data_IF_433132765755
#
_entry.id   IF_433132765755
#
_cell.length_a   1.000
_cell.length_b   1.000
_cell.length_c   1.000
_cell.angle_alpha   90.00
_cell.angle_beta   90.00
_cell.angle_gamma   90.00
#
_symmetry.space_group_name_H-M   'P 1'
#
loop_
_entity.id
_entity.type
_entity.pdbx_description
1 polymer ?
#
# COMPACT_ATOMS: atom_id res chain seq x y z
N UNK A 1 -30.60 7.27 25.86
CA UNK A 1 -29.43 6.46 25.25
C UNK A 1 -27.88 6.54 25.58
N UNK A 2 -27.01 5.42 26.27
CA UNK A 2 -25.63 5.46 26.60
C UNK A 2 -24.67 6.49 25.41
N UNK A 3 -23.94 7.04 25.52
CA UNK A 3 -22.26 7.52 24.68
C UNK A 3 -22.30 6.82 23.34
N UNK A 4 -22.74 5.20 23.39
CA UNK A 4 -22.43 4.25 22.27
C UNK A 4 -23.60 4.29 21.69
N UNK A 5 -24.95 4.75 21.90
CA UNK A 5 -26.17 4.98 21.20
C UNK A 5 -26.84 6.21 20.81
N UNK A 6 -27.45 6.17 19.84
CA UNK A 6 -28.75 6.94 19.17
C UNK A 6 -29.85 6.75 19.43
N UNK A 7 -30.71 7.99 19.49
CA UNK A 7 -32.27 8.02 19.76
C UNK A 7 -32.97 7.92 18.24
N UNK A 8 -33.87 7.20 18.24
CA UNK A 8 -33.90 6.66 17.16
C UNK A 8 -35.68 8.46 16.86
N UNK A 9 -35.54 9.06 15.51
CA UNK A 9 -36.71 10.01 15.39
C UNK A 9 -37.94 9.43 15.82
N UNK A 10 -39.01 10.11 16.68
CA UNK A 10 -40.28 10.44 16.82
C UNK A 10 -40.93 11.15 16.05
N UNK A 11 -42.03 10.85 15.09
CA UNK A 11 -42.84 12.02 14.72
C UNK A 11 -44.27 11.87 15.90
N UNK A 12 -44.41 13.18 16.52
CA UNK A 12 -45.42 13.27 17.64
C UNK A 12 -46.60 13.98 17.15
N UNK A 13 -47.86 13.91 16.92
CA UNK A 13 -48.62 14.28 17.19
C UNK A 13 -49.66 14.51 17.92
N UNK A 14 -50.85 15.35 17.72
CA UNK A 14 -51.93 16.16 18.91
C UNK A 14 -51.90 14.67 19.48
N UNK A 15 -52.63 13.53 19.02
CA UNK A 15 -52.82 12.09 19.87
C UNK A 15 -52.00 11.56 20.72
N UNK A 16 -50.67 12.26 20.47
CA UNK A 16 -49.89 11.39 21.48
C UNK A 16 -49.61 12.03 22.85
N UNK A 17 -50.03 13.49 22.82
CA UNK A 17 -49.75 14.51 23.76
C UNK A 17 -51.51 14.36 24.69
N UNK A 18 -51.32 14.87 25.92
CA UNK A 18 -52.51 15.29 26.76
C UNK A 18 -53.07 16.64 26.61
N UNK A 19 -54.04 16.91 26.31
CA UNK A 19 -54.86 18.39 26.57
C UNK A 19 -56.01 18.48 25.73
N UNK A 20 -57.17 19.17 25.86
CA UNK A 20 -58.03 19.60 25.19
C UNK A 20 -58.11 20.34 23.86
N UNK A 21 -58.19 20.49 22.87
CA UNK A 21 -57.50 21.00 22.00
C UNK A 21 -58.88 21.70 20.84
N UNK A 22 -59.87 21.92 21.51
CA UNK A 22 -61.41 22.68 21.61
C UNK A 22 -61.37 23.59 21.38
N UNK A 23 -61.95 24.54 20.69
CA UNK A 23 -62.03 26.38 20.64
C UNK A 23 -63.28 26.42 19.98
N UNK A 24 -64.47 27.21 21.23
CA UNK A 24 -65.22 27.98 20.58
C UNK A 24 -65.17 29.10 19.82
N UNK A 25 -63.71 29.47 19.54
CA UNK A 25 -63.27 30.96 18.54
C UNK A 25 -63.07 30.96 17.24
N UNK A 26 -61.94 29.82 17.00
CA UNK A 26 -62.07 29.08 15.54
C UNK A 26 -61.09 28.20 15.40
N UNK A 27 -61.01 27.52 14.22
CA UNK A 27 -60.16 26.35 14.03
C UNK A 27 -58.77 26.66 14.33
N UNK A 28 -58.30 28.08 14.12
CA UNK A 28 -57.12 28.16 14.15
C UNK A 28 -57.08 28.40 15.45
N UNK A 29 -57.20 28.89 16.40
CA UNK A 29 -57.16 28.70 18.09
C UNK A 29 -56.73 27.20 18.71
N UNK A 30 -58.00 25.79 18.30
CA UNK A 30 -58.00 25.27 18.43
C UNK A 30 -56.58 24.29 17.94
N UNK A 31 -55.99 24.44 16.62
CA UNK A 31 -55.06 23.96 16.31
C UNK A 31 -53.96 25.00 16.82
N UNK A 32 -53.57 26.03 17.84
CA UNK A 32 -52.63 26.59 18.64
C UNK A 32 -52.71 25.77 19.44
N UNK A 33 -53.63 25.62 20.27
CA UNK A 33 -53.25 24.73 21.12
C UNK A 33 -52.64 23.40 21.54
N UNK A 34 -53.57 22.67 20.12
CA UNK A 34 -52.78 21.40 19.63
C UNK A 34 -51.10 21.48 19.87
N UNK A 35 -50.93 22.70 18.67
CA UNK A 35 -49.49 22.26 18.77
C UNK A 35 -48.93 23.21 19.62
N UNK A 36 -49.55 24.10 20.47
CA UNK A 36 -48.48 24.15 21.74
C UNK A 36 -48.15 23.19 22.99
N UNK A 37 -49.26 22.22 22.58
CA UNK A 37 -49.31 21.06 23.47
C UNK A 37 -48.08 20.35 22.73
N UNK A 38 -47.65 19.80 21.67
CA UNK A 38 -46.89 18.80 21.16
C UNK A 38 -45.36 19.69 21.31
N UNK A 39 -45.12 21.20 20.90
CA UNK A 39 -44.12 21.85 21.58
C UNK A 39 -43.74 21.51 22.97
N UNK A 40 -44.58 21.01 23.72
CA UNK A 40 -44.41 21.36 24.92
C UNK A 40 -44.50 19.55 25.74
N UNK A 41 -44.93 18.64 25.10
CA UNK A 41 -44.61 17.63 25.63
C UNK A 41 -43.99 16.41 24.60
N UNK A 42 -43.72 17.07 23.30
CA UNK A 42 -43.20 15.99 22.45
C UNK A 42 -41.57 15.20 22.95
N UNK A 43 -41.21 16.21 23.55
CA UNK A 43 -39.50 15.10 23.83
C UNK A 43 -39.80 14.63 24.81
N UNK A 44 -41.11 14.10 25.78
CA UNK A 44 -41.44 13.40 26.56
C UNK A 44 -41.80 12.40 26.18
N UNK A 45 -42.42 12.36 25.00
CA UNK A 45 -43.07 11.52 24.43
C UNK A 45 -41.97 10.75 23.48
N UNK A 46 -41.15 11.18 22.49
CA UNK A 46 -40.23 10.95 21.80
C UNK A 46 -39.48 10.47 23.15
N UNK A 47 -39.02 10.13 23.94
CA UNK A 47 -37.80 9.89 24.98
C UNK A 47 -38.62 8.41 25.80
N UNK A 48 -40.04 8.72 25.29
CA UNK A 48 -40.98 7.20 25.89
C UNK A 48 -40.97 6.47 24.63
N UNK A 49 -41.10 7.10 23.46
CA UNK A 49 -41.71 5.78 22.67
C UNK A 49 -40.24 5.80 21.82
N UNK A 50 -38.95 6.64 21.74
CA UNK A 50 -37.62 6.35 20.77
C UNK A 50 -37.32 5.25 20.96
N UNK A 51 -36.69 4.22 20.59
CA UNK A 51 -35.39 3.32 20.64
C UNK A 51 -34.24 3.71 20.97
N UNK A 52 -33.20 3.53 21.57
CA UNK A 52 -31.88 3.39 21.52
C UNK A 52 -31.49 2.58 20.21
N UNK A 53 -30.38 3.05 19.71
CA UNK A 53 -29.74 2.35 18.92
C UNK A 53 -28.24 2.15 18.78
N UNK A 54 -27.62 0.99 18.64
CA UNK A 54 -26.35 1.21 18.80
C UNK A 54 -25.48 2.00 17.61
N UNK A 55 -24.48 2.93 17.74
CA UNK A 55 -23.98 3.66 16.80
C UNK A 55 -23.21 2.60 16.28
N UNK A 56 -22.97 2.62 14.56
CA UNK A 56 -22.75 1.55 13.70
C UNK A 56 -21.09 2.16 13.96
N UNK A 57 -20.18 0.26 13.78
CA UNK A 57 -18.68 1.00 14.03
C UNK A 57 -18.03 0.68 12.46
N UNK A 58 -17.65 1.21 11.90
CA UNK A 58 -17.34 0.84 10.25
C UNK A 58 -15.45 0.45 11.05
N UNK A 59 -14.80 -0.15 10.23
CA UNK A 59 -14.01 -1.04 9.95
C UNK A 59 -12.79 -1.00 8.60
N UNK A 60 -12.25 0.04 8.60
CA UNK A 60 -10.97 -0.09 7.45
C UNK A 60 -10.19 -0.50 7.22
N UNK A 61 -10.29 -0.89 5.77
CA UNK A 61 -9.31 -2.04 5.33
C UNK A 61 -8.55 -1.25 4.53
N UNK A 62 -7.00 -1.51 3.73
CA UNK A 62 -6.13 -0.67 2.70
C UNK A 62 -5.26 -1.95 2.68
N UNK A 63 -4.95 -1.90 1.14
CA UNK A 63 -3.88 -2.62 1.36
C UNK A 63 -3.30 -2.58 -0.15
N UNK A 64 -1.68 -1.94 0.17
CA UNK A 64 -1.24 -1.28 -1.33
C UNK A 64 0.37 -2.24 -1.35
N UNK A 65 1.03 -2.58 -2.67
CA UNK A 65 2.29 -2.85 -3.02
C UNK A 65 3.04 -1.52 -3.13
N UNK A 66 4.61 -1.05 -2.50
CA UNK A 66 5.62 -0.37 -2.89
C UNK A 66 6.87 -1.17 -2.80
N UNK A 67 7.54 -0.75 -3.96
CA UNK A 67 8.93 -0.79 -4.33
C UNK A 67 10.19 -0.29 -3.49
N UNK A 68 11.01 -1.37 -2.99
CA UNK A 68 12.44 -0.53 -2.22
C UNK A 68 12.97 0.27 -3.04
N UNK A 69 13.15 1.13 -2.25
CA UNK A 69 13.76 2.65 -3.36
C UNK A 69 15.60 2.78 -2.90
N UNK A 70 16.15 1.95 -1.67
CA UNK A 70 16.87 2.32 -1.18
C UNK A 70 18.03 1.77 -1.28
N UNK A 71 18.26 0.83 -3.03
CA UNK A 71 18.73 -0.22 -3.00
C UNK A 71 20.36 0.47 -3.98
N UNK A 72 19.98 2.05 -4.30
CA UNK A 72 21.69 2.15 -4.35
C UNK A 72 21.86 1.84 -6.06
N UNK A 73 22.98 1.16 -6.35
CA UNK A 73 22.67 0.55 -8.04
C UNK A 73 22.02 -0.77 -7.88
N UNK A 74 21.31 -1.55 -7.46
CA UNK A 74 20.85 -2.33 -7.18
C UNK A 74 19.19 -2.27 -7.60
N UNK A 75 18.29 -3.05 -8.17
CA UNK A 75 16.87 -3.11 -8.42
C UNK A 75 16.49 -3.61 -7.08
N UNK A 76 15.27 -2.43 -6.73
CA UNK A 76 14.38 -3.28 -5.60
C UNK A 76 13.13 -3.95 -6.07
N UNK A 77 12.81 -4.77 -4.95
CA UNK A 77 11.99 -6.03 -5.07
C UNK A 77 10.55 -5.27 -4.95
N UNK A 78 9.68 -6.04 -4.10
CA UNK A 78 8.40 -5.50 -4.10
C UNK A 78 8.30 -5.80 -2.90
N UNK A 79 7.21 -5.12 -1.99
CA UNK A 79 6.81 -5.72 -0.90
C UNK A 79 4.82 -5.20 -0.33
N UNK A 80 4.24 -5.64 0.00
CA UNK A 80 2.39 -5.64 -0.21
C UNK A 80 2.30 -5.60 1.34
N UNK A 81 1.95 -3.68 1.73
CA UNK A 81 1.71 -3.65 2.99
C UNK A 81 0.11 -3.53 3.29
N UNK A 82 -0.42 -4.07 3.80
CA UNK A 82 -2.02 -3.72 4.83
C UNK A 82 -2.22 -3.08 5.88
N UNK A 83 -3.11 -2.88 5.94
CA UNK A 83 -3.63 -1.64 7.49
C UNK A 83 -3.67 -2.61 8.81
N UNK A 84 -3.13 -3.97 9.01
CA UNK A 84 -2.82 -4.45 9.98
C UNK A 84 -0.79 -4.37 10.78
N UNK A 85 -0.03 -3.86 9.33
CA UNK A 85 1.15 -3.70 9.46
C UNK A 85 1.39 -2.52 9.55
N UNK A 86 1.10 -1.64 9.87
CA UNK A 86 1.17 -0.39 10.28
C UNK A 86 0.47 0.15 11.69
N UNK A 87 1.05 1.56 11.87
CA UNK A 87 0.81 1.94 13.50
C UNK A 87 -0.72 2.32 13.18
N UNK A 88 -1.43 2.22 14.25
CA UNK A 88 -2.39 3.10 14.71
C UNK A 88 -4.11 1.84 13.76
N UNK A 89 -3.95 0.49 13.82
CA UNK A 89 -4.74 -0.23 13.48
C UNK A 89 -5.68 -0.94 14.90
N UNK A 90 -6.51 -1.00 15.08
CA UNK A 90 -7.78 -1.39 13.87
C UNK A 90 -8.45 0.38 13.51
N UNK A 91 -8.49 0.79 11.87
CA UNK A 91 -8.79 2.03 11.57
C UNK A 91 -10.56 2.08 11.98
N UNK A 92 -10.60 3.01 12.46
CA UNK A 92 -12.57 2.23 12.79
C UNK A 92 -13.39 3.92 12.43
N UNK A 93 -14.33 4.18 12.47
CA UNK A 93 -15.20 5.24 11.84
C UNK A 93 -16.40 4.70 12.21
N UNK A 94 -17.47 5.89 13.09
CA UNK A 94 -18.58 5.94 13.25
C UNK A 94 -19.40 6.62 12.04
N UNK A 95 -18.92 7.45 11.16
CA UNK A 95 -19.11 7.82 10.07
C UNK A 95 -19.48 7.25 9.17
N UNK A 96 -18.97 6.73 8.52
CA UNK A 96 -18.83 5.50 7.30
C UNK A 96 -17.94 4.61 6.88
N UNK A 97 -18.05 3.36 6.63
CA UNK A 97 -17.05 2.46 5.92
C UNK A 97 -16.21 3.32 4.95
N UNK A 98 -16.35 4.45 4.10
CA UNK A 98 -15.53 4.88 3.64
C UNK A 98 -14.72 5.92 3.80
N UNK A 99 -15.24 6.35 5.39
CA UNK A 99 -14.09 7.54 6.31
C UNK A 99 -13.27 6.20 6.97
N UNK A 100 -13.69 4.94 7.65
CA UNK A 100 -12.76 4.27 8.05
C UNK A 100 -11.47 3.21 7.09
N UNK A 101 -12.26 3.37 5.60
CA UNK A 101 -11.10 2.83 4.65
C UNK A 101 -9.92 4.10 4.19
N UNK A 102 -10.19 4.97 4.92
CA UNK A 102 -9.89 6.29 4.31
C UNK A 102 -8.98 6.36 5.06
N UNK A 103 -9.17 5.99 6.12
CA UNK A 103 -7.71 6.26 7.90
C UNK A 103 -6.83 5.06 7.74
N UNK A 104 -7.34 3.63 6.71
CA UNK A 104 -6.41 2.72 6.65
C UNK A 104 -5.28 3.16 5.73
N UNK A 105 -5.85 4.02 4.40
CA UNK A 105 -5.28 4.62 3.23
C UNK A 105 -4.23 4.92 3.76
N UNK A 106 -4.96 6.39 4.60
CA UNK A 106 -3.55 7.29 4.87
C UNK A 106 -2.14 6.75 5.79
N UNK A 107 -3.02 5.73 6.71
CA UNK A 107 -1.85 5.05 7.71
C UNK A 107 -0.56 4.26 6.54
N UNK A 108 -1.67 3.22 5.58
CA UNK A 108 -0.45 2.25 4.50
C UNK A 108 0.36 3.61 3.53
N UNK A 109 -0.30 4.65 3.39
CA UNK A 109 0.26 5.34 2.71
C UNK A 109 1.40 6.04 3.70
N UNK A 110 1.14 6.23 4.27
CA UNK A 110 2.57 7.30 5.12
C UNK A 110 3.52 6.72 5.25
N UNK A 111 3.53 4.74 5.97
CA UNK A 111 4.16 3.88 6.51
C UNK A 111 5.06 2.97 5.30
N UNK A 112 4.21 3.01 4.32
CA UNK A 112 4.25 1.53 3.71
C UNK A 112 5.39 1.56 2.56
N UNK A 113 6.27 2.74 2.39
CA UNK A 113 7.75 2.67 1.96
C UNK A 113 8.54 2.36 2.98
N UNK A 114 8.12 2.97 4.07
CA UNK A 114 9.82 2.81 4.99
C UNK A 114 9.54 0.76 5.01
N UNK A 115 8.39 0.36 5.70
CA UNK A 115 8.40 -1.09 5.01
C UNK A 115 8.77 -1.59 4.19
N UNK A 116 8.42 -1.60 3.07
CA UNK A 116 8.90 -1.66 1.78
C UNK A 116 11.05 -1.82 2.07
N UNK A 117 11.40 -0.74 2.09
CA UNK A 117 12.91 -0.42 2.29
C UNK A 117 13.49 -1.33 3.36
N UNK A 118 12.66 -1.64 4.27
CA UNK A 118 13.21 -2.92 5.34
C UNK A 118 12.75 -4.71 4.82
N UNK A 119 12.28 -4.33 4.47
CA UNK A 119 11.30 -6.23 4.19
C UNK A 119 11.81 -7.02 2.34
N UNK A 120 11.60 -5.84 2.10
CA UNK A 120 12.21 -6.35 0.01
C UNK A 120 13.32 -6.44 0.04
N UNK A 121 13.44 -7.52 -0.68
CA UNK A 121 15.53 -7.68 -1.19
C UNK A 121 15.26 -6.58 -2.60
N UNK A 122 17.17 -6.51 -1.90
CA UNK A 122 17.11 -5.36 -3.65
C UNK A 122 18.20 -6.66 -3.98
N UNK A 123 17.87 -6.48 -5.91
CA UNK A 123 18.58 -7.44 -6.22
C UNK A 123 19.58 -6.55 -7.51
N UNK A 124 21.47 -7.17 -7.35
CA UNK A 124 21.87 -6.52 -8.05
C UNK A 124 22.47 -6.87 -9.48
N UNK A 125 22.61 -6.28 -10.25
CA UNK A 125 23.22 -6.97 -11.40
C UNK A 125 24.64 -7.15 -12.20
N UNK A 126 25.70 -7.96 -11.92
CA UNK A 126 27.16 -7.76 -11.69
C UNK A 126 27.80 -7.30 -13.20
N UNK A 127 28.39 -6.74 -13.21
CA UNK A 127 29.37 -5.92 -14.25
C UNK A 127 31.10 -6.41 -14.73
N UNK A 128 31.12 -7.35 -15.52
CA UNK A 128 32.81 -7.55 -15.57
C UNK A 128 33.27 -7.26 -17.00
N UNK A 129 34.57 -7.01 -17.13
CA UNK A 129 35.02 -7.21 -18.75
C UNK A 129 36.53 -7.53 -18.68
N UNK A 130 36.66 -8.12 -19.23
CA UNK A 130 38.77 -8.20 -19.58
C UNK A 130 38.87 -8.26 -20.71
N UNK A 131 40.78 -7.68 -20.70
CA UNK A 131 41.08 -8.30 -22.25
C UNK A 131 41.95 -9.08 -22.32
N UNK A 132 41.59 -10.34 -23.16
CA UNK A 132 42.04 -11.64 -23.06
C UNK A 132 43.05 -11.15 -24.56
N UNK A 133 44.22 -11.83 -24.73
CA UNK A 133 45.07 -11.52 -26.11
C UNK A 133 44.33 -12.84 -26.85
N UNK A 134 44.41 -13.78 -27.84
CA UNK A 134 44.10 -14.53 -28.88
C UNK A 134 45.70 -15.62 -28.68
N UNK A 135 45.40 -16.86 -28.11
CA UNK A 135 47.05 -17.43 -28.21
C UNK A 135 46.79 -18.57 -28.58
N UNK A 136 46.19 -18.75 -29.42
CA UNK A 136 45.93 -19.88 -30.42
C UNK A 136 46.31 -20.07 -32.17
N UNK A 137 47.08 -18.72 -32.13
CA UNK A 137 48.25 -18.70 -33.59
C UNK A 137 48.73 -19.46 -33.67
N UNK A 138 49.11 -19.96 -35.31
CA UNK A 138 50.09 -20.95 -35.41
C UNK A 138 51.13 -20.05 -35.14
N UNK A 139 52.41 -20.99 -35.66
CA UNK A 139 53.74 -19.99 -35.80
C UNK A 139 53.74 -18.83 -36.36
N UNK A 140 54.94 -17.70 -35.68
CA UNK A 140 55.02 -16.22 -36.05
C UNK A 140 53.48 -15.92 -36.62
N UNK A 141 52.79 -16.12 -35.38
CA UNK A 141 51.75 -14.66 -35.83
C UNK A 141 51.40 -14.23 -34.50
N UNK A 142 50.63 -13.62 -34.61
CA UNK A 142 50.15 -12.28 -33.34
C UNK A 142 48.71 -12.46 -33.20
N UNK A 143 48.28 -13.01 -31.78
CA UNK A 143 46.63 -12.75 -31.70
C UNK A 143 46.40 -11.84 -31.67
N UNK A 144 45.22 -11.17 -32.07
CA UNK A 144 44.45 -9.81 -31.68
C UNK A 144 44.16 -10.21 -29.78
N UNK A 145 43.65 -8.58 -29.15
CA UNK A 145 43.27 -8.32 -28.31
C UNK A 145 41.76 -8.37 -28.61
N UNK A 146 40.92 -9.33 -27.79
CA UNK A 146 39.88 -9.29 -27.64
C UNK A 146 39.14 -8.50 -25.94
N UNK A 147 38.50 -7.84 -26.24
CA UNK A 147 37.43 -7.56 -24.46
C UNK A 147 36.43 -8.44 -24.76
N UNK A 148 36.51 -9.18 -23.51
CA UNK A 148 35.00 -10.04 -22.96
C UNK A 148 34.33 -9.26 -21.88
N UNK A 149 33.09 -9.13 -22.08
CA UNK A 149 32.43 -8.80 -21.03
C UNK A 149 31.64 -9.92 -20.64
N UNK A 150 30.42 -9.69 -19.56
CA UNK A 150 29.43 -10.67 -18.42
C UNK A 150 28.52 -11.42 -19.32
N UNK A 151 28.19 -10.12 -20.19
CA UNK A 151 27.07 -10.89 -21.50
C UNK A 151 27.48 -11.73 -22.72
N UNK A 152 29.23 -11.91 -22.65
CA UNK A 152 29.08 -12.55 -23.85
C UNK A 152 29.81 -13.95 -23.34
N UNK A 153 29.49 -14.31 -21.72
CA UNK A 153 29.43 -15.68 -21.16
C UNK A 153 28.77 -16.09 -20.61
N UNK A 154 28.66 -18.12 -20.42
CA UNK A 154 27.33 -18.58 -19.84
C UNK A 154 27.37 -17.99 -18.62
N UNK A 155 25.74 -18.34 -18.23
CA UNK A 155 25.44 -18.34 -16.70
C UNK A 155 24.75 -16.51 -16.35
N UNK A 156 25.19 -15.89 -17.18
CA UNK A 156 24.41 -14.27 -17.31
C UNK A 156 22.98 -14.31 -17.29
N UNK A 157 21.99 -13.40 -16.89
CA UNK A 157 21.93 -12.57 -16.15
C UNK A 157 23.30 -12.87 -14.26
N UNK A 158 24.25 -12.09 -14.12
CA UNK A 158 24.91 -12.54 -12.53
C UNK A 158 24.34 -11.74 -11.64
N UNK A 159 23.69 -12.51 -10.85
CA UNK A 159 22.38 -11.66 -9.96
C UNK A 159 22.79 -12.01 -8.64
N UNK A 160 23.13 -11.27 -7.67
CA UNK A 160 22.92 -11.29 -6.17
C UNK A 160 21.69 -10.50 -5.15
N UNK A 161 21.76 -10.86 -4.17
CA UNK A 161 20.61 -10.16 -3.50
C UNK A 161 21.87 -9.50 -2.04
N UNK A 162 22.89 -9.68 -2.29
CA UNK A 162 23.49 -8.91 -0.81
C UNK A 162 23.96 -8.09 -1.07
N UNK A 163 24.97 -7.80 -2.82
CA UNK A 163 25.42 -6.80 -2.66
C UNK A 163 25.83 -6.56 -4.34
N UNK A 164 26.18 -5.49 -4.88
CA UNK A 164 26.99 -5.02 -6.46
C UNK A 164 28.04 -5.58 -6.32
N UNK A 165 28.92 -5.88 -5.44
CA UNK A 165 30.43 -6.62 -5.48
C UNK A 165 30.07 -7.59 -4.94
N UNK A 166 29.05 -8.63 -4.68
CA UNK A 166 29.08 -9.72 -4.62
C UNK A 166 28.24 -10.51 -6.17
N UNK A 167 27.47 -9.39 -6.91
CA UNK A 167 27.27 -9.52 -7.72
C UNK A 167 28.23 -9.64 -8.93
N UNK A 168 28.93 -8.59 -9.04
CA UNK A 168 30.21 -8.48 -9.52
C UNK A 168 31.31 -9.18 -9.81
N UNK A 169 31.96 -9.91 -8.38
CA UNK A 169 32.70 -11.09 -8.11
C UNK A 169 32.19 -12.12 -9.10
N UNK A 170 30.62 -12.47 -8.97
CA UNK A 170 30.39 -13.93 -9.76
C UNK A 170 30.65 -13.27 -11.13
N UNK A 171 29.98 -12.27 -11.65
CA UNK A 171 30.23 -11.85 -13.45
C UNK A 171 32.02 -11.88 -13.57
N UNK A 172 32.73 -11.75 -12.75
CA UNK A 172 34.45 -11.42 -12.76
C UNK A 172 34.73 -12.71 -12.82
N UNK A 173 34.34 -13.62 -12.29
CA UNK A 173 34.47 -14.69 -12.21
C UNK A 173 34.22 -16.08 -13.60
N UNK A 174 33.05 -15.55 -14.23
CA UNK A 174 32.77 -16.56 -14.66
C UNK A 174 33.60 -16.30 -16.19
N UNK A 175 33.58 -14.34 -16.28
CA UNK A 175 35.04 -13.68 -17.63
C UNK A 175 35.96 -14.12 -17.41
N UNK A 176 36.23 -14.58 -16.15
CA UNK A 176 38.07 -15.11 -15.86
C UNK A 176 38.03 -16.44 -16.42
N UNK A 177 36.84 -17.47 -16.37
CA UNK A 177 36.96 -18.66 -16.68
C UNK A 177 36.51 -19.56 -18.05
N UNK A 178 35.88 -18.49 -18.92
CA UNK A 178 35.40 -18.38 -20.01
C UNK A 178 36.49 -17.40 -21.14
N UNK A 179 37.19 -16.28 -20.54
CA UNK A 179 37.70 -15.46 -21.19
C UNK A 179 38.31 -15.83 -22.78
N UNK A 180 39.51 -16.45 -21.67
CA UNK A 180 40.53 -16.96 -23.10
C UNK A 180 39.64 -17.93 -24.29
N UNK A 181 39.01 -18.79 -23.79
CA UNK A 181 38.56 -19.74 -25.21
C UNK A 181 37.73 -18.73 -25.72
N UNK A 182 36.69 -17.51 -25.16
CA UNK A 182 36.13 -16.82 -26.19
C UNK A 182 36.65 -16.16 -27.04
N UNK A 183 38.03 -15.69 -26.42
CA UNK A 183 39.32 -15.01 -27.06
C UNK A 183 39.96 -15.58 -28.24
N UNK A 184 39.86 -16.94 -27.98
CA UNK A 184 40.35 -17.48 -29.10
C UNK A 184 39.25 -18.23 -30.42
N UNK A 185 38.25 -17.76 -30.07
CA UNK A 185 37.35 -18.03 -31.12
C UNK A 185 37.37 -16.74 -31.82
N UNK A 186 36.89 -15.53 -31.13
CA UNK A 186 36.50 -14.10 -31.13
C UNK A 186 37.75 -13.42 -31.97
N UNK A 187 39.22 -13.85 -31.53
CA UNK A 187 39.94 -13.16 -32.22
C UNK A 187 40.73 -13.28 -33.33
N UNK A 188 41.33 -12.54 -33.91
CA UNK A 188 42.13 -12.70 -34.88
C UNK A 188 43.75 -13.18 -35.24
N UNK A 189 44.50 -13.78 -35.83
CA UNK A 189 45.92 -13.91 -36.06
C UNK A 189 45.94 -13.32 -37.20
N UNK A 190 46.84 -12.38 -36.81
CA UNK A 190 48.21 -11.92 -38.26
C UNK A 190 49.51 -12.03 -38.02
N UNK A 191 50.29 -11.66 -39.00
CA UNK A 191 51.33 -11.87 -39.30
C UNK A 191 52.31 -10.63 -38.58
#
# INVERSE_FOLDING_TARGET
CDETQYGTKVVVDETMVTGDFRSTVSQEDANNKAKAAVEAQGQDVANVKGKCEKVPVYTGTYTRTFTRNNCGAGTGGTYTVNDRMVDGYPFTSTVSQEDANNKAKAAVDAQGQALANIHALCTYTGRASLEFTRNNCGECKIGSKVTITQDMVEGHPFQSNDSQTAADAMAMTAVQAQGQALANTKGTCSN
#
